data_IF_296550617054
#
_entry.id   IF_296550617054
#
_cell.length_a   1.000
_cell.length_b   1.000
_cell.length_c   1.000
_cell.angle_alpha   90.00
_cell.angle_beta   90.00
_cell.angle_gamma   90.00
#
_symmetry.space_group_name_H-M   'P 1'
#
loop_
_entity.id
_entity.type
_entity.pdbx_description
1 polymer ?
#
# COMPACT_ATOMS: atom_id res chain seq x y z
N UNK A 1 -10.23 3.37 -1.64
CA UNK A 1 -10.26 2.12 -1.66
C UNK A 1 -9.14 2.40 -0.14
N UNK A 2 -9.46 1.47 1.24
CA UNK A 2 -8.86 1.54 2.03
C UNK A 2 -7.14 0.64 1.60
N UNK A 3 -5.88 0.93 2.43
CA UNK A 3 -4.83 0.57 1.57
C UNK A 3 -5.04 -0.64 3.38
N UNK A 4 -5.44 -2.05 2.89
CA UNK A 4 -5.44 -2.99 4.38
C UNK A 4 -3.58 -3.87 4.21
N UNK A 5 -3.44 -2.50 4.65
CA UNK A 5 -1.59 -2.74 5.26
C UNK A 5 -2.16 -3.32 7.09
N UNK A 6 -1.72 -4.61 7.06
CA UNK A 6 -1.93 -4.93 8.54
C UNK A 6 -1.04 -4.72 9.01
N UNK A 7 -0.93 -4.10 10.02
CA UNK A 7 0.48 -4.56 11.26
C UNK A 7 -0.26 -5.66 12.11
N UNK A 8 -0.23 -7.06 12.41
CA UNK A 8 -0.48 -7.56 13.45
C UNK A 8 -0.50 -6.92 14.81
N UNK A 9 0.59 -6.66 14.91
CA UNK A 9 0.35 -5.76 16.50
C UNK A 9 1.21 -4.75 16.56
N UNK A 10 0.15 -3.43 16.15
CA UNK A 10 0.75 -2.18 15.87
C UNK A 10 1.17 -1.37 17.43
N UNK A 11 2.46 -0.58 17.42
CA UNK A 11 3.18 -0.26 18.26
C UNK A 11 2.18 0.93 18.25
N UNK A 12 2.29 1.44 19.45
CA UNK A 12 1.66 2.93 19.86
C UNK A 12 1.76 4.30 19.26
N UNK A 13 3.52 3.99 18.68
CA UNK A 13 4.14 4.79 17.59
C UNK A 13 3.01 4.68 16.08
N UNK A 14 2.95 3.51 15.73
CA UNK A 14 2.46 3.55 14.59
C UNK A 14 0.65 3.19 14.91
N UNK A 15 0.19 3.47 15.87
CA UNK A 15 -1.18 4.62 15.47
C UNK A 15 -1.50 5.54 16.08
N UNK A 16 -0.55 6.22 16.44
CA UNK A 16 -0.10 7.55 16.49
C UNK A 16 0.22 8.45 14.88
N UNK A 17 0.60 7.43 14.50
CA UNK A 17 0.92 7.90 12.62
C UNK A 17 0.01 7.57 11.63
N UNK A 18 -1.14 6.86 12.65
CA UNK A 18 -2.83 6.77 11.89
C UNK A 18 -2.94 5.49 11.23
N UNK A 19 -2.00 4.16 11.31
CA UNK A 19 -1.70 2.98 10.81
C UNK A 19 -3.47 2.33 10.90
N UNK A 20 -4.35 2.41 11.89
CA UNK A 20 -5.36 2.42 12.16
C UNK A 20 -7.26 2.97 11.95
N UNK A 21 -6.63 4.31 11.11
CA UNK A 21 -7.52 5.05 11.10
C UNK A 21 -7.54 5.12 9.32
N UNK A 22 -8.77 4.18 9.15
CA UNK A 22 -8.80 4.21 7.49
C UNK A 22 -9.44 4.95 6.72
N UNK A 23 -9.38 6.36 7.41
CA UNK A 23 -9.62 7.71 6.98
C UNK A 23 -8.05 8.00 6.21
N UNK A 24 -7.19 7.75 6.68
CA UNK A 24 -5.69 8.26 6.24
C UNK A 24 -5.41 6.77 5.72
N UNK A 25 -5.81 5.75 6.18
CA UNK A 25 -4.75 4.78 5.14
C UNK A 25 -5.66 4.14 4.25
N UNK A 26 -5.53 5.13 2.67
CA UNK A 26 -6.03 5.22 1.95
C UNK A 26 -5.51 5.48 0.38
N UNK A 27 -6.17 4.45 -0.82
CA UNK A 27 -5.41 4.61 -2.00
C UNK A 27 -7.04 5.03 -2.59
N UNK A 28 -6.35 6.44 -3.75
CA UNK A 28 -7.04 7.32 -4.46
C UNK A 28 -7.58 6.40 -5.66
N UNK A 29 -8.70 6.25 -5.86
CA UNK A 29 -9.21 5.07 -6.91
C UNK A 29 -9.30 5.31 -8.48
N UNK A 30 -9.30 7.23 -8.24
CA UNK A 30 -9.04 7.91 -9.91
C UNK A 30 -7.68 7.31 -10.15
N UNK A 31 -6.80 7.66 -9.43
CA UNK A 31 -5.46 7.53 -10.09
C UNK A 31 -4.36 7.02 -9.28
N UNK A 32 -4.67 5.78 -8.54
CA UNK A 32 -3.67 5.38 -7.76
C UNK A 32 -3.14 5.94 -6.26
N UNK A 33 -2.84 7.24 -6.28
CA UNK A 33 -2.69 8.36 -5.10
C UNK A 33 -2.57 7.65 -4.00
N UNK A 34 -1.36 7.91 -3.17
CA UNK A 34 -0.90 6.93 -1.82
C UNK A 34 -1.27 7.75 -0.98
N UNK A 35 -2.13 7.91 -0.04
CA UNK A 35 -1.58 8.69 1.49
C UNK A 35 -0.48 8.68 2.41
N UNK A 36 -0.28 9.77 2.52
CA UNK A 36 1.08 9.84 3.29
C UNK A 36 1.07 9.10 4.43
N UNK A 37 -0.02 8.80 5.55
CA UNK A 37 0.27 8.28 6.40
C UNK A 37 0.66 6.16 6.01
N UNK A 38 0.42 5.86 5.06
CA UNK A 38 0.73 4.99 4.46
C UNK A 38 2.04 4.76 3.91
N UNK A 39 2.61 5.69 3.24
CA UNK A 39 4.32 5.80 3.37
C UNK A 39 4.84 5.69 4.69
N UNK A 40 4.43 6.89 5.45
CA UNK A 40 4.94 6.96 6.90
C UNK A 40 4.63 5.65 7.78
N UNK A 41 3.97 4.74 7.49
CA UNK A 41 3.56 3.86 8.54
C UNK A 41 4.61 2.70 8.11
N UNK A 42 4.41 2.62 6.67
CA UNK A 42 6.00 1.46 6.13
C UNK A 42 7.16 2.07 6.69
N UNK A 43 7.23 3.25 6.22
CA UNK A 43 8.66 3.57 6.70
C UNK A 43 9.12 3.58 8.07
N UNK A 44 8.10 3.54 9.05
CA UNK A 44 8.31 3.34 10.42
C UNK A 44 8.66 1.89 10.60
N UNK A 45 8.12 1.19 9.90
CA UNK A 45 8.02 -0.64 10.05
C UNK A 45 9.42 -0.85 9.61
N UNK A 46 9.88 -0.39 8.55
CA UNK A 46 11.06 -1.00 8.11
C UNK A 46 12.01 -0.67 8.71
N UNK A 47 12.49 0.46 9.12
CA UNK A 47 13.15 1.31 10.26
C UNK A 47 12.94 0.81 11.59
N UNK A 48 12.11 -0.25 12.13
CA UNK A 48 12.80 -1.40 12.99
C UNK A 48 13.94 -1.70 13.40
N UNK A 49 14.65 -2.02 12.08
CA UNK A 49 15.61 -2.08 12.09
C UNK A 49 17.08 -1.35 12.74
N UNK A 50 16.87 0.10 12.37
CA UNK A 50 17.53 0.94 13.11
C UNK A 50 16.83 2.33 13.89
N UNK A 51 16.64 1.76 15.23
CA UNK A 51 15.80 2.34 15.88
C UNK A 51 16.10 3.87 16.28
N UNK A 52 17.46 4.79 16.20
CA UNK A 52 17.52 5.64 16.16
C UNK A 52 16.76 6.61 14.89
N UNK A 53 16.85 6.35 14.04
CA UNK A 53 16.21 6.58 12.50
C UNK A 53 14.65 6.81 12.50
N UNK A 54 14.34 5.15 13.63
CA UNK A 54 12.80 5.26 13.53
C UNK A 54 12.22 6.11 14.83
N UNK A 55 12.72 6.55 15.71
CA UNK A 55 12.72 7.67 16.43
C UNK A 55 12.93 8.91 16.16
N UNK A 56 13.43 9.04 14.81
CA UNK A 56 13.70 10.78 14.24
C UNK A 56 12.73 11.22 13.41
N UNK A 57 12.12 9.67 12.81
CA UNK A 57 10.90 9.94 11.99
C UNK A 57 9.63 9.92 12.56
N UNK A 58 9.63 9.82 14.19
CA UNK A 58 8.26 9.36 15.08
C UNK A 58 8.41 11.03 15.52
N UNK A 59 9.58 11.45 16.11
CA UNK A 59 9.65 13.13 16.64
C UNK A 59 9.37 13.64 15.86
N UNK A 60 9.76 13.54 14.35
CA UNK A 60 10.05 14.37 13.18
C UNK A 60 8.05 14.59 12.62
N UNK A 61 7.48 13.64 12.86
CA UNK A 61 5.89 13.37 12.69
C UNK A 61 4.89 14.01 13.78
N UNK A 62 5.77 14.04 15.19
CA UNK A 62 4.73 14.83 16.06
C UNK A 62 5.22 16.29 16.22
N UNK A 63 6.12 16.93 16.01
CA UNK A 63 6.79 18.15 16.01
C UNK A 63 5.72 18.71 14.78
N UNK A 64 5.80 17.97 13.54
CA UNK A 64 5.32 18.66 12.31
C UNK A 64 6.57 19.15 11.43
N UNK A 65 7.86 18.57 11.55
CA UNK A 65 9.17 18.71 10.89
C UNK A 65 9.18 17.87 9.61
N UNK A 66 8.44 18.80 8.56
CA UNK A 66 8.20 17.89 6.83
C UNK A 66 10.17 18.02 6.84
N UNK A 67 10.67 18.97 6.90
CA UNK A 67 12.30 18.36 6.27
C UNK A 67 12.97 17.53 6.76
N UNK A 68 13.19 16.97 8.34
CA UNK A 68 13.35 15.72 8.61
C UNK A 68 12.68 14.42 8.04
N UNK A 69 11.75 14.23 8.19
CA UNK A 69 10.48 12.94 7.86
C UNK A 69 10.70 13.29 6.10
N UNK A 70 11.11 14.28 5.41
CA UNK A 70 11.21 14.49 3.93
C UNK A 70 12.74 13.30 3.71
N UNK A 71 13.37 13.55 4.60
CA UNK A 71 14.95 13.18 4.35
C UNK A 71 14.91 11.77 4.57
N UNK A 72 13.98 11.47 5.53
CA UNK A 72 14.31 9.70 5.38
C UNK A 72 13.49 9.50 4.68
N UNK A 73 12.27 10.01 4.07
CA UNK A 73 11.68 9.20 2.83
C UNK A 73 12.48 9.05 1.65
N UNK A 74 13.11 10.41 1.61
CA UNK A 74 14.16 10.36 0.15
C UNK A 74 15.31 9.33 0.36
N UNK A 75 15.72 9.03 1.64
CA UNK A 75 17.26 8.42 1.90
C UNK A 75 16.38 6.44 1.57
N UNK A 76 15.45 6.40 2.16
CA UNK A 76 15.04 4.62 2.18
C UNK A 76 13.52 4.97 1.38
N UNK A 77 13.45 5.80 0.22
CA UNK A 77 12.34 6.13 -0.95
C UNK A 77 12.01 4.69 -1.75
N UNK A 78 13.57 4.19 -2.26
CA UNK A 78 13.38 2.92 -2.75
C UNK A 78 12.81 1.76 -2.04
N UNK A 79 13.41 1.54 -1.17
CA UNK A 79 12.95 0.27 0.39
C UNK A 79 11.53 0.04 0.18
N UNK A 80 11.09 1.48 0.85
CA UNK A 80 9.38 1.70 1.02
C UNK A 80 8.54 1.81 -0.38
N UNK A 81 9.22 1.89 -1.44
CA UNK A 81 8.55 1.72 -2.86
C UNK A 81 8.35 0.31 -3.02
N UNK A 82 9.92 -0.25 -2.85
CA UNK A 82 9.50 -2.19 -3.34
C UNK A 82 8.72 -2.77 -2.30
N UNK A 83 8.73 -2.16 -0.85
CA UNK A 83 7.86 -3.59 0.03
C UNK A 83 6.10 -2.66 -0.54
N UNK A 84 6.25 -1.38 -0.64
CA UNK A 84 4.87 -1.00 -0.82
C UNK A 84 3.71 -1.77 -2.21
N UNK A 85 5.23 -1.88 -3.23
CA UNK A 85 4.47 -2.66 -4.20
C UNK A 85 4.82 -4.45 -3.90
N UNK A 86 5.60 -4.85 -3.40
CA UNK A 86 4.99 -6.56 -3.34
C UNK A 86 3.61 -6.41 -2.29
N UNK A 87 3.53 -5.78 -1.53
CA UNK A 87 2.19 -5.26 -0.33
C UNK A 87 1.13 -5.58 -1.69
N UNK A 88 1.15 -4.37 -2.30
CA UNK A 88 0.39 -4.85 -3.07
C UNK A 88 0.05 -5.27 -4.61
N UNK A 89 0.74 -6.01 -4.89
CA UNK A 89 1.03 -7.31 -5.66
C UNK A 89 0.10 -8.36 -5.00
N UNK A 90 0.80 -8.76 -3.87
CA UNK A 90 0.19 -9.74 -3.04
C UNK A 90 -1.30 -9.94 -2.51
N UNK A 91 -1.80 -8.71 -2.47
CA UNK A 91 -3.02 -8.44 -2.48
C UNK A 91 -3.55 -8.64 -3.12
N UNK A 92 -3.43 -7.88 -4.60
CA UNK A 92 -3.88 -8.50 -5.96
C UNK A 92 -4.12 -9.52 -6.18
N UNK A 93 -3.03 -10.45 -6.22
CA UNK A 93 -3.36 -11.35 -5.94
C UNK A 93 -4.07 -12.45 -5.70
N UNK A 94 -4.34 -12.07 -4.32
CA UNK A 94 -5.32 -12.98 -3.53
C UNK A 94 -6.85 -12.30 -3.67
N UNK A 95 -6.85 -11.24 -4.23
CA UNK A 95 -8.37 -10.78 -5.00
C UNK A 95 -8.30 -11.54 -6.35
N UNK A 96 -7.29 -11.40 -6.54
CA UNK A 96 -7.81 -12.34 -8.43
C UNK A 96 -8.33 -13.38 -8.14
N UNK A 97 -7.56 -14.26 -7.25
CA UNK A 97 -7.47 -15.58 -6.79
C UNK A 97 -9.42 -15.80 -6.19
N UNK A 98 -9.69 -15.13 -5.50
CA UNK A 98 -10.86 -15.18 -4.49
C UNK A 98 -12.13 -14.61 -5.80
N UNK A 99 -11.95 -13.91 -6.70
CA UNK A 99 -12.88 -13.38 -7.50
C UNK A 99 -12.83 -14.65 -8.97
N UNK A 100 -11.64 -14.92 -9.27
CA UNK A 100 -11.86 -16.34 -10.00
C UNK A 100 -12.39 -17.81 -9.42
N UNK A 101 -12.39 -17.78 -8.44
CA UNK A 101 -12.83 -18.92 -7.33
C UNK A 101 -14.12 -18.57 -7.61
N UNK A 102 -14.98 -17.13 -6.97
CA UNK A 102 -16.60 -16.95 -7.29
C UNK A 102 -17.05 -17.13 -8.52
N UNK A 103 -15.85 -16.51 -9.53
CA UNK A 103 -16.78 -16.98 -10.93
C UNK A 103 -16.90 -18.03 -11.09
N UNK A 104 -15.79 -19.13 -10.94
CA UNK A 104 -16.05 -20.78 -11.35
C UNK A 104 -16.91 -21.48 -10.28
N UNK A 105 -17.73 -20.59 -9.35
CA UNK A 105 -18.89 -21.33 -8.52
C UNK A 105 -19.90 -20.61 -9.25
N UNK A 106 -20.39 -19.81 -10.03
CA UNK A 106 -21.33 -19.40 -10.82
C UNK A 106 -21.14 -19.97 -12.25
N UNK A 107 -20.17 -20.90 -13.03
CA UNK A 107 -20.02 -21.18 -14.01
C UNK A 107 -21.52 -22.94 -14.02
N UNK A 108 -21.67 -23.02 -12.64
CA UNK A 108 -22.59 -24.44 -11.98
C UNK A 108 -24.09 -23.52 -12.20
N UNK A 109 -24.26 -22.26 -13.50
CA UNK A 109 -25.98 -21.78 -13.30
C UNK A 109 -26.82 -22.04 -13.39
N UNK A 110 -27.69 -22.65 -12.48
CA UNK A 110 -28.56 -22.10 -12.32
C UNK A 110 -29.48 -21.97 -10.95
N UNK A 111 -29.19 -23.11 -10.14
CA UNK A 111 -29.63 -23.05 -9.08
C UNK A 111 -28.90 -21.99 -7.96
N UNK A 112 -27.53 -21.57 -8.05
CA UNK A 112 -26.66 -21.31 -6.50
C UNK A 112 -26.58 -19.82 -7.03
N UNK A 113 -27.13 -19.08 -7.92
CA UNK A 113 -27.55 -17.21 -7.89
C UNK A 113 -28.77 -16.92 -7.12
N UNK A 114 -29.40 -18.17 -6.61
CA UNK A 114 -30.64 -18.10 -6.19
C UNK A 114 -30.28 -18.11 -4.55
N UNK A 115 -29.42 -19.28 -4.80
CA UNK A 115 -29.50 -19.84 -3.14
C UNK A 115 -28.06 -18.07 -2.33
N UNK A 116 -27.62 -17.83 -3.09
CA UNK A 116 -26.55 -16.76 -2.60
C UNK A 116 -26.68 -15.12 -3.36
N UNK A 117 -27.28 -14.62 -3.55
CA UNK A 117 -27.84 -13.28 -3.97
C UNK A 117 -26.57 -12.32 -3.75
N UNK A 118 -25.99 -12.52 -3.15
CA UNK A 118 -24.73 -11.41 -2.07
C UNK A 118 -23.72 -11.88 -3.10
N UNK A 119 -23.48 -12.80 -3.72
CA UNK A 119 -22.39 -13.00 -4.61
C UNK A 119 -22.13 -12.22 -5.71
N UNK A 120 -23.17 -11.68 -6.49
CA UNK A 120 -23.17 -11.13 -7.67
C UNK A 120 -22.44 -9.39 -7.20
N UNK A 121 -22.67 -9.07 -6.18
CA UNK A 121 -21.94 -7.40 -5.42
C UNK A 121 -20.90 -8.02 -5.38
N UNK A 122 -20.31 -9.25 -4.40
CA UNK A 122 -19.10 -9.39 -4.44
C UNK A 122 -18.58 -9.35 -5.38
N UNK A 123 -18.33 -9.99 -6.54
CA UNK A 123 -17.62 -10.11 -7.62
C UNK A 123 -17.53 -8.56 -8.28
N UNK A 124 -18.22 -7.62 -8.19
CA UNK A 124 -18.87 -6.42 -8.75
C UNK A 124 -17.34 -5.82 -7.99
N UNK A 125 -17.20 -5.70 -6.28
CA UNK A 125 -17.11 -5.57 -5.26
C UNK A 125 -15.28 -5.88 -5.72
N UNK A 126 -14.92 -6.74 -6.15
CA UNK A 126 -13.72 -7.44 -6.38
C UNK A 126 -12.97 -7.15 -7.48
N UNK A 127 -13.68 -6.90 -8.54
CA UNK A 127 -13.38 -6.38 -9.56
C UNK A 127 -12.82 -4.83 -9.61
N UNK A 128 -13.97 -4.23 -9.07
CA UNK A 128 -13.46 -3.09 -8.56
C UNK A 128 -12.09 -2.96 -7.69
N UNK A 129 -12.22 -2.99 -6.68
CA UNK A 129 -10.74 -3.34 -6.00
C UNK A 129 -9.40 -4.00 -6.67
N UNK A 130 -9.55 -5.01 -8.08
CA UNK A 130 -8.22 -5.59 -8.19
C UNK A 130 -7.87 -4.34 -9.45
N UNK A 131 -8.96 -3.48 -10.00
CA UNK A 131 -8.77 -2.47 -11.19
C UNK A 131 -8.30 -1.05 -10.14
N UNK A 132 -8.45 -0.60 -9.06
CA UNK A 132 -7.80 0.00 -8.57
C UNK A 132 -6.05 -0.24 -8.09
N UNK A 133 -6.60 -1.39 -7.28
CA UNK A 133 -4.91 -1.90 -7.06
C UNK A 133 -3.65 -2.42 -8.01
N UNK A 134 -4.48 -2.47 -9.52
CA UNK A 134 -3.62 -2.43 -10.86
C UNK A 134 -3.25 -1.12 -10.73
N UNK A 135 -3.62 0.16 -10.79
CA UNK A 135 -3.43 1.52 -11.04
C UNK A 135 -2.05 2.08 -10.12
N UNK A 136 -2.57 1.42 -9.15
CA UNK A 136 -1.59 1.49 -7.67
C UNK A 136 -0.27 1.25 -8.21
N UNK A 137 -0.24 -0.37 -8.61
CA UNK A 137 0.70 -1.11 -9.36
C UNK A 137 1.68 -0.23 -10.24
N UNK A 138 0.83 0.49 -11.43
CA UNK A 138 1.61 0.65 -12.52
C UNK A 138 2.30 2.06 -11.60
N UNK A 139 1.43 3.17 -11.15
CA UNK A 139 2.09 3.97 -10.71
C UNK A 139 3.29 4.10 -9.76
N UNK A 140 3.38 2.54 -8.87
CA UNK A 140 4.77 2.25 -7.80
C UNK A 140 5.81 1.73 -8.85
N UNK A 141 5.32 1.10 -9.91
CA UNK A 141 6.48 0.87 -10.85
C UNK A 141 6.97 1.86 -11.60
N UNK A 142 6.64 3.04 -12.11
CA UNK A 142 6.44 4.01 -12.23
C UNK A 142 7.92 5.28 -11.78
N UNK A 143 7.68 4.71 -10.31
CA UNK A 143 8.27 5.30 -8.69
C UNK A 143 9.59 5.05 -8.75
N UNK A 144 9.30 3.67 -8.63
CA UNK A 144 10.62 2.94 -8.71
C UNK A 144 11.46 2.83 -9.99
N UNK A 145 10.82 3.13 -10.92
CA UNK A 145 12.10 3.31 -12.52
C UNK A 145 12.86 4.29 -12.49
N UNK A 146 11.85 5.66 -12.18
CA UNK A 146 12.45 7.07 -11.69
C UNK A 146 13.37 7.02 -11.13
N UNK A 147 13.12 6.59 -9.77
CA UNK A 147 14.05 6.56 -8.34
C UNK A 147 15.29 5.82 -8.75
N UNK A 148 15.23 4.92 -9.20
CA UNK A 148 16.53 3.77 -9.79
C UNK A 148 17.22 5.03 -10.98
N UNK A 149 16.63 5.66 -11.96
CA UNK A 149 17.32 6.29 -12.82
C UNK A 149 17.42 7.37 -12.31
N UNK A 150 17.14 8.58 -10.87
CA UNK A 150 17.80 9.13 -10.21
C UNK A 150 18.96 8.68 -9.67
N UNK A 151 19.12 7.78 -9.02
CA UNK A 151 20.65 6.69 -7.80
C UNK A 151 21.58 6.36 -9.43
N UNK A 152 21.33 6.45 -10.42
CA UNK A 152 22.17 5.95 -11.38
C UNK A 152 22.56 6.81 -11.84
N UNK A 153 21.79 8.34 -12.13
CA UNK A 153 22.56 10.17 -12.78
C UNK A 153 23.27 10.18 -11.33
N UNK A 154 22.86 10.09 -10.13
CA UNK A 154 24.17 10.01 -8.83
C UNK A 154 25.19 9.74 -9.07
N UNK A 155 25.38 8.31 -9.45
CA UNK A 155 26.57 7.65 -9.15
C UNK A 155 27.37 7.98 -10.32
N UNK A 156 26.88 8.29 -11.57
CA UNK A 156 27.95 8.67 -12.79
C UNK A 156 28.59 9.78 -12.49
N UNK A 157 27.93 10.87 -11.52
CA UNK A 157 28.37 12.27 -11.77
C UNK A 157 29.84 12.19 -10.72
N UNK A 158 30.00 11.34 -9.64
CA UNK A 158 30.47 10.99 -9.10
C UNK A 158 32.29 10.19 -9.52
#
# INVERSE_FOLDING_TARGET
>A
LFSQIVFTSPSPELLALGCDDRSKMVYRTEDGLISNAVWDSILYALLHANPEEQKILYDAHMEGDKVSKTKLHAKYALEVLITLRKHVRDTLSHVEQKTAFADASLTDADSQLTENPRLGLILKQNKFMAEVYKRVCVRLDAMIDSEIATRRRQQTIK
#
